data_IF_358769614458
#
_entry.id   IF_358769614458
#
_cell.length_a   1.000
_cell.length_b   1.000
_cell.length_c   1.000
_cell.angle_alpha   90.00
_cell.angle_beta   90.00
_cell.angle_gamma   90.00
#
_symmetry.space_group_name_H-M   'P 1'
#
loop_
_entity.id
_entity.type
_entity.pdbx_description
1 polymer ?
#
# COMPACT_ATOMS: atom_id res chain seq x y z
N UNK A 1 -37.20 11.24 18.76
CA UNK A 1 -36.01 11.43 18.40
C UNK A 1 -35.31 12.02 18.96
N UNK A 2 -34.05 12.56 19.81
CA UNK A 2 -33.57 13.89 19.66
C UNK A 2 -33.59 14.81 18.54
N UNK A 3 -34.08 16.08 17.95
CA UNK A 3 -34.31 16.83 17.13
C UNK A 3 -32.56 17.62 17.17
N UNK A 4 -32.00 17.78 17.63
CA UNK A 4 -30.49 18.15 17.86
C UNK A 4 -29.46 17.69 17.35
N UNK A 5 -29.37 16.17 17.96
CA UNK A 5 -28.70 14.91 17.12
C UNK A 5 -29.39 14.37 16.04
N UNK A 6 -30.39 14.63 15.44
CA UNK A 6 -30.75 14.41 14.32
C UNK A 6 -30.33 15.56 13.22
N UNK A 7 -29.87 16.51 13.78
CA UNK A 7 -29.52 18.24 12.67
C UNK A 7 -28.28 17.88 12.81
N UNK A 8 -27.68 17.23 13.66
CA UNK A 8 -26.17 17.54 13.88
C UNK A 8 -25.32 16.05 12.64
N UNK A 9 -26.01 14.74 12.93
CA UNK A 9 -26.24 13.94 12.06
C UNK A 9 -25.89 13.86 10.18
N UNK A 10 -26.70 15.06 10.05
CA UNK A 10 -26.94 15.36 8.44
C UNK A 10 -25.92 16.60 8.80
N UNK A 11 -25.75 17.42 9.60
CA UNK A 11 -24.38 18.45 9.19
C UNK A 11 -23.22 17.36 8.83
N UNK A 12 -23.09 16.47 9.83
CA UNK A 12 -21.95 15.50 9.62
C UNK A 12 -21.83 14.72 7.57
N UNK A 13 -22.84 14.36 7.86
CA UNK A 13 -23.07 13.76 6.31
C UNK A 13 -23.07 14.99 4.84
N UNK A 14 -22.87 15.95 5.48
CA UNK A 14 -22.93 17.19 4.48
C UNK A 14 -21.31 17.69 4.82
N UNK A 15 -20.67 17.17 5.63
CA UNK A 15 -19.08 17.64 6.31
C UNK A 15 -19.03 18.86 6.88
N UNK A 16 -20.22 19.48 7.56
CA UNK A 16 -20.32 20.36 8.36
C UNK A 16 -20.11 19.94 10.00
N UNK A 17 -19.17 19.79 9.99
CA UNK A 17 -18.42 19.17 11.45
C UNK A 17 -18.39 20.29 12.26
N UNK A 18 -18.23 21.44 12.57
CA UNK A 18 -18.07 22.65 13.08
C UNK A 18 -19.80 22.66 13.49
N UNK A 19 -20.98 22.59 12.21
CA UNK A 19 -22.25 23.10 12.62
C UNK A 19 -22.56 22.01 13.43
N UNK A 20 -21.73 20.63 13.32
CA UNK A 20 -22.85 19.57 14.08
C UNK A 20 -22.04 19.78 15.78
N UNK A 21 -20.79 20.09 15.68
CA UNK A 21 -20.18 20.33 16.93
C UNK A 21 -20.74 21.71 17.85
N UNK A 22 -21.45 22.69 17.21
CA UNK A 22 -22.09 24.09 17.22
C UNK A 22 -23.56 23.14 18.45
N UNK A 23 -24.33 22.41 18.06
CA UNK A 23 -25.22 21.95 18.71
C UNK A 23 -24.95 20.89 19.55
N UNK A 24 -24.07 19.80 19.71
CA UNK A 24 -23.33 18.38 20.39
C UNK A 24 -22.62 18.75 21.38
N UNK A 25 -21.99 19.76 21.44
CA UNK A 25 -20.47 20.31 22.46
C UNK A 25 -20.70 19.92 23.48
N UNK A 26 -21.32 20.33 24.29
CA UNK A 26 -21.96 20.16 25.95
C UNK A 26 -22.44 19.41 26.42
N UNK A 27 -22.87 18.33 25.55
CA UNK A 27 -23.86 17.24 25.69
C UNK A 27 -22.69 16.02 25.93
N UNK A 28 -23.06 15.25 27.43
CA UNK A 28 -22.26 14.06 27.64
C UNK A 28 -22.62 12.50 27.48
N UNK A 29 -23.83 12.84 26.85
CA UNK A 29 -24.89 11.71 26.51
C UNK A 29 -24.34 11.03 25.12
N UNK A 30 -24.19 9.50 25.08
CA UNK A 30 -23.48 8.44 24.00
C UNK A 30 -23.76 8.84 22.28
N UNK A 31 -25.05 9.19 22.35
CA UNK A 31 -25.33 9.77 20.67
C UNK A 31 -24.70 11.14 20.82
N UNK A 32 -24.28 12.08 21.73
CA UNK A 32 -23.47 13.01 21.63
C UNK A 32 -22.18 13.20 21.20
N UNK A 33 -21.58 11.79 22.62
CA UNK A 33 -19.81 11.79 22.49
C UNK A 33 -19.76 11.17 20.67
N UNK A 34 -20.86 9.92 20.12
CA UNK A 34 -20.39 10.02 19.01
C UNK A 34 -20.60 10.94 17.79
N UNK A 35 -21.20 11.65 17.82
CA UNK A 35 -21.59 12.70 16.57
C UNK A 35 -20.25 13.44 17.30
N UNK A 36 -19.57 14.08 18.55
CA UNK A 36 -18.37 14.82 18.15
C UNK A 36 -17.48 14.02 17.67
N UNK A 37 -17.10 12.42 17.99
CA UNK A 37 -16.63 12.05 17.39
C UNK A 37 -15.89 11.69 16.18
N UNK A 38 -17.09 11.42 15.19
CA UNK A 38 -17.23 11.83 14.11
C UNK A 38 -16.86 13.20 13.46
N UNK A 39 -17.26 14.01 13.95
CA UNK A 39 -16.87 15.31 13.75
C UNK A 39 -15.28 15.73 13.82
N UNK A 40 -14.86 15.51 14.95
CA UNK A 40 -13.18 15.67 15.53
C UNK A 40 -12.27 14.93 14.61
N UNK A 41 -12.95 13.81 14.14
CA UNK A 41 -12.38 12.62 13.01
C UNK A 41 -12.08 13.57 11.32
N UNK A 42 -13.48 14.10 11.03
CA UNK A 42 -13.86 15.25 10.05
C UNK A 42 -12.89 16.57 10.03
N UNK A 43 -12.26 16.94 11.33
CA UNK A 43 -11.45 17.64 11.94
C UNK A 43 -9.91 17.12 11.63
N UNK A 44 -9.60 16.31 11.65
CA UNK A 44 -8.32 15.12 11.66
C UNK A 44 -7.74 15.40 13.37
N UNK A 45 -8.56 15.43 14.09
CA UNK A 45 -8.17 15.15 15.37
C UNK A 45 -8.41 13.58 15.66
N UNK A 46 -8.25 12.93 15.26
CA UNK A 46 -7.88 11.48 15.46
C UNK A 46 -7.80 10.81 16.80
N UNK A 47 -6.94 11.30 17.39
CA UNK A 47 -6.95 10.80 18.60
C UNK A 47 -8.28 10.61 19.84
N UNK A 48 -8.67 11.97 19.46
CA UNK A 48 -9.82 12.23 20.90
C UNK A 48 -11.19 11.79 19.92
N UNK A 49 -11.21 12.16 18.69
CA UNK A 49 -12.53 11.16 18.03
C UNK A 49 -12.13 9.42 18.50
N UNK A 50 -11.09 8.90 18.40
CA UNK A 50 -11.42 7.61 19.07
C UNK A 50 -12.06 7.26 20.33
N UNK A 51 -11.42 8.34 21.20
CA UNK A 51 -11.58 8.12 22.40
C UNK A 51 -13.07 8.59 23.22
N UNK A 52 -13.87 9.67 22.49
CA UNK A 52 -15.09 9.66 21.95
C UNK A 52 -15.97 8.66 21.54
N UNK A 53 -15.86 7.90 20.82
CA UNK A 53 -16.19 6.83 19.87
C UNK A 53 -16.70 5.76 21.18
N UNK A 54 -15.19 5.02 21.53
CA UNK A 54 -15.29 4.39 22.94
C UNK A 54 -16.17 3.92 24.03
N UNK A 55 -15.93 5.93 24.50
CA UNK A 55 -16.99 6.40 25.30
C UNK A 55 -18.27 6.36 25.14
N UNK A 56 -19.07 6.78 24.12
CA UNK A 56 -20.17 6.78 23.52
C UNK A 56 -20.86 4.88 23.31
N UNK A 57 -19.58 4.08 22.88
CA UNK A 57 -20.37 2.64 22.45
C UNK A 57 -20.15 1.87 24.18
N UNK A 58 -19.56 2.25 24.89
CA UNK A 58 -19.32 1.65 26.12
C UNK A 58 -20.80 2.61 26.92
N UNK A 59 -21.17 3.21 26.00
CA UNK A 59 -22.34 4.13 27.15
C UNK A 59 -23.54 3.72 26.69
N UNK A 60 -23.50 3.42 25.97
CA UNK A 60 -25.08 2.67 25.17
C UNK A 60 -25.48 1.34 26.09
N UNK A 61 -26.34 1.21 26.22
CA UNK A 61 -27.31 -0.20 26.69
C UNK A 61 -27.50 -1.54 25.98
N UNK A 62 -27.64 -2.20 26.67
CA UNK A 62 -27.69 -4.05 25.95
C UNK A 62 -28.95 -3.65 24.93
N UNK A 63 -29.90 -2.71 24.70
CA UNK A 63 -31.09 -2.96 23.70
C UNK A 63 -30.46 -1.94 22.51
N UNK A 64 -29.21 -0.89 22.90
CA UNK A 64 -29.23 0.30 21.98
C UNK A 64 -27.96 -0.59 20.91
N UNK A 65 -28.04 -2.31 20.70
CA UNK A 65 -26.50 -2.47 19.69
C UNK A 65 -26.34 -2.20 18.40
N UNK A 66 -27.09 -1.24 17.46
CA UNK A 66 -27.69 -0.57 16.67
C UNK A 66 -26.67 0.73 16.60
N UNK A 67 -26.83 1.09 17.48
CA UNK A 67 -25.73 2.37 18.36
C UNK A 67 -24.49 2.24 17.97
N UNK A 68 -24.60 1.12 19.04
CA UNK A 68 -23.14 0.79 19.65
C UNK A 68 -21.91 0.10 18.43
N UNK A 69 -23.18 -0.32 17.48
CA UNK A 69 -22.16 -0.86 16.19
C UNK A 69 -22.07 -0.30 15.36
N UNK A 70 -22.47 1.35 15.54
CA UNK A 70 -22.72 2.65 14.36
C UNK A 70 -20.76 2.95 14.96
N UNK A 71 -21.18 3.02 16.25
CA UNK A 71 -20.00 3.58 17.08
C UNK A 71 -18.65 2.72 16.70
N UNK A 72 -18.72 1.14 16.68
CA UNK A 72 -17.40 0.50 16.19
C UNK A 72 -16.54 0.32 15.24
N UNK A 73 -17.47 0.80 13.79
CA UNK A 73 -17.71 0.83 12.74
C UNK A 73 -17.17 2.90 12.72
N UNK A 74 -17.09 3.70 12.89
CA UNK A 74 -16.71 5.07 12.65
C UNK A 74 -15.29 4.52 13.78
N UNK A 75 -14.93 4.00 14.61
CA UNK A 75 -14.10 3.80 15.47
C UNK A 75 -13.00 3.15 14.90
N UNK A 76 -13.58 2.56 13.59
CA UNK A 76 -12.86 1.34 12.84
C UNK A 76 -11.91 2.22 12.10
N UNK A 77 -12.53 2.86 11.14
CA UNK A 77 -12.76 4.10 9.87
C UNK A 77 -11.43 5.19 10.68
N UNK A 78 -11.37 5.66 12.11
CA UNK A 78 -10.34 6.53 12.87
C UNK A 78 -8.95 5.89 12.99
N UNK A 79 -9.03 4.40 13.30
CA UNK A 79 -8.01 3.37 13.45
C UNK A 79 -7.17 3.21 12.43
N UNK A 80 -7.91 3.28 11.05
CA UNK A 80 -7.15 3.17 9.94
C UNK A 80 -6.97 4.49 9.06
N UNK A 81 -7.22 5.94 9.36
CA UNK A 81 -6.71 6.48 9.54
C UNK A 81 -5.85 7.14 9.65
N UNK A 82 -5.15 6.46 11.52
CA UNK A 82 -4.14 6.93 12.13
C UNK A 82 -3.16 5.35 11.77
N UNK A 83 -3.57 4.85 10.98
CA UNK A 83 -2.97 3.67 10.62
C UNK A 83 -2.59 2.68 11.37
N UNK A 84 -3.40 2.60 12.36
CA UNK A 84 -3.53 2.00 13.43
C UNK A 84 -4.26 0.01 13.12
N UNK A 85 -3.27 -0.64 12.31
CA UNK A 85 -3.59 -1.67 12.16
C UNK A 85 -3.75 -3.27 12.90
N UNK A 86 -3.97 -2.64 14.31
CA UNK A 86 -3.46 -3.89 15.01
C UNK A 86 -4.98 -4.25 15.77
N UNK A 87 -6.28 -3.72 15.33
CA UNK A 87 -7.53 -4.11 15.95
C UNK A 87 -8.08 -5.41 15.79
N UNK A 88 -8.96 -6.50 16.49
CA UNK A 88 -9.03 -7.50 16.24
C UNK A 88 -10.49 -7.20 14.54
N UNK A 89 -9.98 -8.27 13.79
CA UNK A 89 -11.00 -7.98 12.47
C UNK A 89 -12.34 -8.57 13.14
N UNK A 90 -12.64 -9.30 14.25
CA UNK A 90 -13.81 -10.28 14.84
C UNK A 90 -14.91 -8.91 15.34
N UNK A 91 -14.34 -8.08 15.93
CA UNK A 91 -15.26 -6.81 16.30
C UNK A 91 -16.05 -5.93 15.42
N UNK A 92 -15.31 -5.62 14.10
CA UNK A 92 -15.52 -5.04 13.39
C UNK A 92 -16.69 -6.08 12.27
N UNK A 93 -16.58 -7.48 12.19
CA UNK A 93 -17.23 -8.50 11.45
C UNK A 93 -18.12 -8.04 12.06
N UNK A 94 -18.54 -8.64 13.49
CA UNK A 94 -19.36 -8.57 14.70
C UNK A 94 -20.68 -7.43 14.20
N UNK A 95 -19.65 -6.30 14.23
CA UNK A 95 -20.66 -4.69 14.30
C UNK A 95 -21.16 -5.00 12.83
N UNK A 96 -20.79 -5.42 11.59
CA UNK A 96 -21.12 -5.36 10.46
C UNK A 96 -22.26 -6.25 10.77
N UNK A 97 -22.44 -7.42 10.61
CA UNK A 97 -23.62 -8.67 11.19
C UNK A 97 -24.85 -7.86 11.14
N UNK A 98 -24.16 -7.09 12.96
CA UNK A 98 -25.15 -7.00 13.60
C UNK A 98 -26.17 -5.56 12.67
N UNK A 99 -25.19 -4.36 12.32
CA UNK A 99 -26.31 -3.23 11.30
C UNK A 99 -26.76 -4.03 10.26
N UNK A 100 -26.35 -5.29 9.43
CA UNK A 100 -27.10 -6.14 8.45
C UNK A 100 -28.42 -6.51 9.10
N UNK A 101 -28.12 -7.12 10.20
CA UNK A 101 -29.71 -7.25 10.66
C UNK A 101 -30.56 -6.31 11.04
N UNK A 102 -30.21 -5.33 11.18
CA UNK A 102 -31.09 -4.15 11.28
C UNK A 102 -31.09 -3.22 10.43
N UNK A 103 -31.31 -3.51 9.16
CA UNK A 103 -31.49 -3.15 8.07
C UNK A 103 -30.43 -1.85 7.82
N UNK A 104 -29.45 -1.83 8.28
CA UNK A 104 -28.70 -0.73 8.16
C UNK A 104 -27.19 -0.99 7.17
N UNK A 105 -27.89 -1.01 6.23
CA UNK A 105 -26.56 -1.84 5.10
C UNK A 105 -25.49 -0.66 4.58
N UNK A 106 -26.03 0.51 4.70
CA UNK A 106 -24.45 1.35 4.58
C UNK A 106 -23.75 1.57 5.60
N UNK A 107 -23.94 1.37 6.81
CA UNK A 107 -22.68 1.32 7.96
C UNK A 107 -21.97 -0.11 7.80
N UNK A 108 -23.20 -1.35 7.19
CA UNK A 108 -22.43 -2.16 6.92
C UNK A 108 -21.68 -2.97 5.97
N UNK A 109 -21.68 -1.87 4.46
CA UNK A 109 -20.73 -1.59 3.77
C UNK A 109 -19.54 -1.32 4.11
N UNK A 110 -19.72 -0.25 4.94
CA UNK A 110 -18.57 0.75 5.17
C UNK A 110 -17.75 0.03 6.42
N UNK A 111 -18.22 -1.00 6.96
CA UNK A 111 -17.41 -1.58 7.92
C UNK A 111 -16.83 -3.09 6.99
N UNK A 112 -17.16 -3.26 5.72
CA UNK A 112 -16.59 -4.14 4.94
C UNK A 112 -15.36 -3.04 3.89
N UNK A 113 -15.67 -2.26 3.18
CA UNK A 113 -14.64 -1.52 3.30
C UNK A 113 -13.57 -0.76 3.70
N UNK A 114 -13.44 -1.02 5.34
CA UNK A 114 -12.23 -0.39 5.96
C UNK A 114 -11.61 -1.52 6.08
N UNK A 115 -12.52 -2.79 5.88
CA UNK A 115 -11.74 -4.14 6.14
C UNK A 115 -10.80 -4.19 4.53
N UNK A 116 -11.67 -4.21 3.49
CA UNK A 116 -11.08 -3.95 2.52
C UNK A 116 -9.60 -3.17 2.10
N UNK A 117 -9.64 -1.85 3.07
CA UNK A 117 -8.83 -1.28 2.49
C UNK A 117 -7.37 -1.26 3.87
N UNK A 118 -7.82 -1.78 4.86
CA UNK A 118 -6.92 -2.48 5.80
C UNK A 118 -5.77 -3.19 4.87
N UNK A 119 -6.78 -4.21 4.49
CA UNK A 119 -5.92 -5.22 3.61
C UNK A 119 -4.65 -4.81 2.71
N UNK A 120 -5.49 -3.66 1.66
CA UNK A 120 -4.37 -2.90 1.15
C UNK A 120 -3.53 -2.17 1.64
N UNK A 121 -3.72 -1.51 2.66
CA UNK A 121 -2.18 -0.88 3.74
C UNK A 121 -1.70 -2.12 4.13
N UNK A 122 -2.27 -3.28 4.15
CA UNK A 122 -1.08 -4.16 4.77
C UNK A 122 -0.36 -4.96 3.57
N UNK A 123 -0.79 -5.00 1.95
CA UNK A 123 -0.66 -5.58 0.65
C UNK A 123 -0.87 -6.39 0.79
N UNK A 124 -1.92 -7.22 1.30
CA UNK A 124 -3.06 -8.08 1.21
C UNK A 124 -3.89 -7.86 0.14
N UNK A 125 -3.15 -8.33 -1.01
CA UNK A 125 -3.75 -7.71 -2.83
C UNK A 125 -4.87 -8.68 -2.65
N UNK A 126 -4.56 -10.08 -2.82
CA UNK A 126 -5.99 -11.34 -3.07
C UNK A 126 -6.66 -10.93 -2.28
N UNK A 127 -6.66 -10.78 -0.64
CA UNK A 127 -7.76 -11.15 0.51
C UNK A 127 -8.26 -9.79 -0.09
N UNK A 128 -7.69 -8.36 0.11
CA UNK A 128 -8.41 -7.41 -0.57
C UNK A 128 -9.33 -7.49 -1.81
N UNK A 129 -8.64 -7.88 -2.39
CA UNK A 129 -9.65 -8.27 -4.25
C UNK A 129 -10.72 -9.22 -3.62
N UNK A 130 -10.55 -10.26 -2.90
CA UNK A 130 -11.81 -11.14 -2.58
C UNK A 130 -13.16 -10.25 -1.80
N UNK A 131 -12.51 -9.25 -0.98
CA UNK A 131 -13.94 -8.69 0.00
C UNK A 131 -13.78 -7.50 -0.82
N UNK A 132 -13.41 -6.76 -1.79
CA UNK A 132 -14.40 -5.79 -2.67
C UNK A 132 -15.17 -6.46 -3.21
N UNK A 133 -15.06 -8.19 -3.75
CA UNK A 133 -15.83 -8.15 -5.01
C UNK A 133 -17.15 -8.96 -3.84
N UNK A 134 -17.12 -8.86 -2.80
CA UNK A 134 -18.45 -9.21 -2.07
C UNK A 134 -19.20 -7.94 -1.37
N UNK A 135 -18.51 -6.58 -2.25
CA UNK A 135 -19.33 -5.26 -1.58
C UNK A 135 -20.76 -5.27 -3.47
N UNK A 136 -21.55 -4.73 -3.01
CA UNK A 136 -22.37 -4.79 -3.55
C UNK A 136 -22.81 -3.34 -3.18
N UNK A 137 -22.09 -2.78 -4.50
CA UNK A 137 -21.82 -1.10 -4.79
C UNK A 137 -23.28 -0.44 -5.60
N UNK A 138 -24.22 -1.37 -5.64
CA UNK A 138 -25.57 -0.83 -5.95
C UNK A 138 -26.30 -0.51 -4.64
N UNK A 139 -26.62 0.73 -4.88
CA UNK A 139 -27.80 1.83 -4.01
C UNK A 139 -26.93 1.89 -2.91
N UNK A 140 -25.45 1.96 -2.63
CA UNK A 140 -24.52 2.77 -1.75
C UNK A 140 -24.68 4.26 -1.85
N UNK A 141 -24.70 4.90 -0.98
CA UNK A 141 -24.63 6.42 -0.81
C UNK A 141 -23.32 7.16 -1.68
N UNK A 142 -23.40 8.07 -2.28
CA UNK A 142 -22.73 8.37 -3.73
C UNK A 142 -21.24 8.58 -2.67
N UNK A 143 -20.92 9.04 -1.37
CA UNK A 143 -19.50 9.08 -0.81
C UNK A 143 -18.84 7.43 -0.49
N UNK A 144 -19.62 6.73 -0.32
CA UNK A 144 -19.55 5.63 -0.14
C UNK A 144 -18.99 4.48 -1.13
N UNK A 145 -20.03 5.03 -2.26
CA UNK A 145 -19.82 4.60 -3.62
C UNK A 145 -18.36 5.22 -4.47
N UNK A 146 -17.86 6.23 -4.19
CA UNK A 146 -16.76 6.82 -3.96
C UNK A 146 -15.55 6.14 -3.68
N UNK A 147 -15.39 5.52 -2.51
CA UNK A 147 -14.38 5.50 -1.41
C UNK A 147 -13.92 3.43 -1.96
N UNK A 148 -15.23 3.03 -2.16
CA UNK A 148 -14.97 1.99 -3.05
C UNK A 148 -14.34 1.84 -4.15
N UNK A 149 -14.66 2.97 -5.70
CA UNK A 149 -13.58 2.94 -6.56
C UNK A 149 -12.60 3.64 -6.15
N UNK A 150 -12.58 4.13 -5.75
CA UNK A 150 -11.01 4.70 -4.93
C UNK A 150 -10.24 2.81 -4.27
N UNK A 151 -10.66 2.37 -3.82
CA UNK A 151 -10.20 0.95 -3.08
C UNK A 151 -10.33 0.28 -4.41
N UNK A 152 -10.89 -0.09 -5.13
CA UNK A 152 -11.14 -0.74 -6.87
C UNK A 152 -9.76 -0.10 -7.43
N UNK A 153 -9.76 0.95 -7.31
CA UNK A 153 -9.33 1.84 -8.15
C UNK A 153 -7.06 1.82 -7.45
N UNK A 154 -7.07 1.37 -6.38
CA UNK A 154 -5.93 1.33 -5.59
C UNK A 154 -5.36 -0.44 -5.68
N UNK A 155 -5.94 -0.96 -5.92
CA UNK A 155 -6.04 -2.49 -6.05
C UNK A 155 -5.76 -2.92 -7.16
N UNK A 156 -6.37 -2.27 -8.47
CA UNK A 156 -6.01 -2.12 -9.83
C UNK A 156 -4.55 -1.43 -9.95
N UNK A 157 -4.25 -0.61 -9.45
CA UNK A 157 -3.05 -0.11 -10.18
C UNK A 157 -1.66 -0.82 -9.30
N UNK A 158 -1.92 -1.47 -8.10
CA UNK A 158 -0.84 -2.80 -7.09
C UNK A 158 -0.96 -3.63 -8.31
N UNK A 159 -1.85 -3.93 -8.59
CA UNK A 159 -1.59 -4.91 -9.59
C UNK A 159 -1.56 -4.75 -10.88
N UNK A 160 -0.91 -3.47 -11.24
CA UNK A 160 -0.67 -2.90 -12.69
C UNK A 160 -1.68 -3.30 -13.74
N UNK A 161 -2.97 -2.78 -13.60
CA UNK A 161 -4.29 -3.50 -14.41
C UNK A 161 -4.33 -2.26 -14.24
N UNK A 162 -3.77 -0.93 -15.49
CA UNK A 162 -3.57 0.59 -15.36
C UNK A 162 -5.49 0.69 -16.24
N UNK A 163 -5.94 0.10 -16.94
CA UNK A 163 -7.57 0.24 -17.87
C UNK A 163 -8.69 -0.06 -16.25
N UNK A 164 -8.16 -1.13 -15.78
CA UNK A 164 -9.17 -1.26 -14.72
C UNK A 164 -9.58 0.11 -13.51
N UNK A 165 -8.03 0.38 -13.27
CA UNK A 165 -7.55 1.54 -12.27
C UNK A 165 -8.44 3.14 -13.44
N UNK A 166 -7.68 2.87 -14.53
CA UNK A 166 -8.52 4.41 -14.85
C UNK A 166 -10.15 4.48 -14.95
N UNK A 167 -10.80 3.25 -15.21
CA UNK A 167 -12.71 2.84 -15.52
C UNK A 167 -12.75 3.57 -13.32
N UNK A 168 -12.08 2.62 -12.79
CA UNK A 168 -12.45 3.10 -11.22
C UNK A 168 -12.45 4.23 -11.26
N UNK A 169 -11.16 5.01 -11.10
CA UNK A 169 -10.99 6.48 -11.02
C UNK A 169 -12.44 6.97 -11.53
N UNK A 170 -12.92 7.11 -13.04
CA UNK A 170 -13.83 7.86 -13.33
C UNK A 170 -14.73 7.62 -12.81
N UNK A 171 -15.22 6.26 -12.31
CA UNK A 171 -16.29 6.25 -11.94
C UNK A 171 -16.21 6.57 -10.37
N UNK A 172 -15.09 6.80 -9.40
CA UNK A 172 -14.71 7.20 -8.08
C UNK A 172 -15.41 8.98 -8.33
N UNK A 173 -14.70 9.46 -8.92
CA UNK A 173 -14.81 10.72 -9.68
C UNK A 173 -16.21 11.23 -9.78
N UNK A 174 -17.25 10.66 -10.54
CA UNK A 174 -18.55 10.75 -10.72
C UNK A 174 -19.32 10.49 -9.22
N UNK A 175 -18.99 9.49 -8.51
CA UNK A 175 -19.42 9.31 -7.48
C UNK A 175 -18.91 10.65 -6.44
N UNK A 176 -17.78 10.86 -6.43
CA UNK A 176 -18.00 12.26 -5.74
C UNK A 176 -18.21 13.38 -5.74
N UNK A 177 -18.47 13.98 -7.25
CA UNK A 177 -19.36 14.64 -7.50
C UNK A 177 -21.26 14.63 -6.83
N UNK A 178 -21.45 13.69 -6.97
CA UNK A 178 -22.63 13.65 -6.77
C UNK A 178 -22.92 13.77 -5.15
N UNK A 179 -21.56 13.06 -4.33
CA UNK A 179 -21.69 13.31 -2.95
C UNK A 179 -21.31 14.85 -2.55
N UNK A 180 -20.80 15.58 -3.30
CA UNK A 180 -20.81 16.81 -3.43
C UNK A 180 -19.98 17.00 -1.48
N UNK A 181 -19.00 16.02 -1.67
CA UNK A 181 -17.44 16.62 -0.56
C UNK A 181 -16.18 16.97 -1.21
N UNK A 182 -15.91 17.98 -0.61
CA UNK A 182 -14.87 18.98 -1.70
C UNK A 182 -13.54 18.21 -1.19
N UNK A 183 -13.42 17.58 -0.01
CA UNK A 183 -12.34 16.67 0.52
C UNK A 183 -12.04 15.11 -0.61
N UNK A 184 -13.76 14.57 -0.55
CA UNK A 184 -13.22 13.00 -1.42
C UNK A 184 -12.72 13.93 -3.16
N UNK A 185 -13.90 14.80 -3.76
CA UNK A 185 -13.08 15.16 -4.76
C UNK A 185 -11.56 15.19 -4.49
N UNK A 186 -10.82 15.93 -3.76
CA UNK A 186 -9.48 16.38 -3.92
C UNK A 186 -8.50 14.85 -3.53
N UNK A 187 -9.09 13.77 -2.79
CA UNK A 187 -8.65 12.55 -2.93
C UNK A 187 -8.48 11.92 -4.42
N UNK A 188 -9.98 12.46 -5.08
CA UNK A 188 -10.43 11.19 -6.18
C UNK A 188 -9.29 12.18 -7.24
N UNK A 189 -9.03 13.44 -7.23
CA UNK A 189 -7.74 14.33 -7.95
C UNK A 189 -6.57 13.57 -7.79
N UNK A 190 -6.20 13.77 -6.92
CA UNK A 190 -4.92 12.92 -6.05
C UNK A 190 -4.18 11.82 -6.79
N UNK A 191 -5.62 10.54 -6.34
CA UNK A 191 -5.38 9.56 -6.84
C UNK A 191 -5.44 9.35 -8.16
N UNK A 192 -5.84 10.09 -9.25
CA UNK A 192 -5.70 10.11 -10.90
C UNK A 192 -4.60 10.99 -11.04
N UNK A 193 -3.98 11.93 -10.85
CA UNK A 193 -2.63 12.10 -10.81
C UNK A 193 -1.34 11.84 -10.22
N UNK A 194 -1.55 10.20 -9.46
CA UNK A 194 -0.70 9.45 -9.55
C UNK A 194 -0.72 8.72 -10.60
N UNK A 195 -1.05 8.35 -11.60
CA UNK A 195 -1.08 7.70 -12.76
C UNK A 195 -0.12 8.67 -13.80
N UNK A 196 0.03 9.79 -14.09
CA UNK A 196 1.11 10.21 -14.66
C UNK A 196 2.17 10.44 -14.08
N UNK A 197 2.56 10.55 -12.70
CA UNK A 197 3.92 10.57 -11.99
C UNK A 197 4.46 9.54 -12.44
N UNK A 198 5.81 9.62 -12.52
CA UNK A 198 6.97 8.41 -12.91
C UNK A 198 6.55 7.58 -11.64
N UNK A 199 7.01 6.03 -12.17
CA UNK A 199 6.70 4.52 -11.19
C UNK A 199 7.95 4.29 -11.08
N UNK A 200 8.69 4.24 -11.68
CA UNK A 200 10.19 3.23 -12.09
C UNK A 200 10.99 4.29 -12.78
N UNK A 201 11.87 3.40 -12.99
CA UNK A 201 12.85 3.81 -13.71
C UNK A 201 13.46 2.67 -14.85
N UNK A 202 14.00 2.87 -15.81
CA UNK A 202 14.60 1.81 -16.76
C UNK A 202 15.83 2.37 -16.80
N UNK A 203 16.69 1.43 -16.72
CA UNK A 203 18.04 1.35 -16.95
C UNK A 203 18.76 1.34 -18.62
N UNK A 204 19.02 1.94 -19.40
CA UNK A 204 19.25 1.83 -20.33
C UNK A 204 20.95 2.07 -20.60
N UNK A 205 21.32 1.86 -21.66
CA UNK A 205 22.76 2.19 -21.91
C UNK A 205 23.38 3.83 -21.85
N UNK A 206 24.05 4.47 -21.28
CA UNK A 206 24.26 5.69 -20.67
C UNK A 206 23.25 6.47 -19.93
N UNK A 207 22.30 6.07 -19.56
CA UNK A 207 21.34 6.72 -18.65
C UNK A 207 20.04 5.53 -17.85
N UNK A 208 19.35 6.92 -17.22
CA UNK A 208 18.04 6.17 -16.66
C UNK A 208 16.66 6.77 -17.68
N UNK A 209 15.71 5.86 -17.94
CA UNK A 209 14.46 6.81 -18.35
C UNK A 209 13.29 6.51 -17.64
N UNK A 210 12.81 7.82 -17.06
CA UNK A 210 11.56 7.60 -16.38
C UNK A 210 9.85 6.72 -16.92
N UNK A 211 9.40 6.10 -15.74
CA UNK A 211 8.54 5.47 -16.86
C UNK A 211 7.37 5.74 -15.92
N UNK A 212 5.80 5.70 -16.24
CA UNK A 212 5.00 5.62 -15.29
C UNK A 212 3.88 4.69 -15.87
N UNK A 213 2.91 4.38 -14.85
CA UNK A 213 2.72 3.17 -14.51
C UNK A 213 2.16 2.18 -16.21
N UNK A 214 1.47 3.03 -16.99
CA UNK A 214 1.08 2.17 -18.22
C UNK A 214 2.64 2.05 -18.79
N UNK A 215 3.57 2.86 -19.26
CA UNK A 215 4.60 2.31 -19.42
C UNK A 215 5.44 1.09 -18.93
N UNK A 216 5.15 0.84 -18.06
CA UNK A 216 5.52 -0.25 -16.77
C UNK A 216 5.09 -1.55 -17.49
N UNK A 217 3.91 -1.00 -17.20
CA UNK A 217 2.61 -2.48 -17.70
C UNK A 217 2.73 -2.52 -19.05
N UNK A 218 2.56 -1.67 -20.05
CA UNK A 218 3.65 -2.29 -21.42
C UNK A 218 4.90 -2.95 -21.88
N UNK A 219 5.58 -2.24 -21.07
CA UNK A 219 7.56 -2.96 -20.98
C UNK A 219 6.76 -4.68 -20.18
N UNK A 220 6.54 -5.10 -19.01
CA UNK A 220 6.24 -6.26 -18.72
C UNK A 220 5.55 -6.86 -19.36
N UNK A 221 4.44 -6.92 -20.26
CA UNK A 221 3.90 -7.24 -21.24
C UNK A 221 4.49 -7.47 -22.65
N UNK A 222 5.52 -6.81 -23.12
CA UNK A 222 6.42 -6.59 -23.65
C UNK A 222 7.22 -8.56 -24.00
N UNK A 223 7.69 -8.49 -25.10
CA UNK A 223 8.94 -9.68 -25.34
C UNK A 223 9.96 -9.57 -25.13
N UNK A 224 10.32 -8.26 -23.73
CA UNK A 224 11.60 -7.78 -23.41
C UNK A 224 11.90 -8.72 -22.32
N UNK A 225 12.78 -9.47 -21.84
CA UNK A 225 13.32 -9.72 -20.56
C UNK A 225 13.34 -9.29 -19.29
N UNK A 226 12.25 -8.78 -18.60
CA UNK A 226 12.78 -8.00 -17.83
C UNK A 226 13.05 -8.22 -16.39
N UNK A 227 13.98 -7.47 -15.77
CA UNK A 227 14.57 -8.26 -14.32
C UNK A 227 13.88 -6.41 -13.72
N UNK A 228 12.94 -6.78 -12.84
CA UNK A 228 12.33 -5.94 -12.28
C UNK A 228 12.58 -5.53 -10.74
N UNK A 229 13.36 -4.66 -10.00
CA UNK A 229 13.85 -4.11 -8.78
C UNK A 229 12.45 -3.93 -8.07
N UNK A 230 11.53 -3.55 -8.61
CA UNK A 230 10.30 -2.88 -7.72
C UNK A 230 9.81 -4.59 -7.20
N UNK A 231 9.23 -5.51 -7.88
CA UNK A 231 8.82 -6.55 -7.51
C UNK A 231 9.88 -7.06 -7.26
N UNK A 232 11.02 -7.37 -7.11
CA UNK A 232 12.13 -8.42 -7.13
C UNK A 232 11.86 -9.49 -7.68
N UNK A 233 11.77 -9.94 -9.19
CA UNK A 233 11.63 -10.44 -10.25
C UNK A 233 11.89 -10.78 -11.31
N UNK A 234 12.01 -11.99 -12.10
CA UNK A 234 12.66 -11.53 -13.69
C UNK A 234 11.57 -12.32 -14.53
N UNK A 235 11.04 -11.52 -15.42
CA UNK A 235 9.78 -12.37 -15.96
C UNK A 235 10.18 -11.74 -17.38
N UNK A 236 9.51 -12.45 -18.47
CA UNK A 236 8.73 -12.17 -20.26
C UNK A 236 7.71 -12.60 -20.13
N UNK A 237 6.71 -11.42 -21.02
CA UNK A 237 5.43 -11.60 -21.26
C UNK A 237 4.74 -12.11 -19.70
N UNK A 238 4.08 -13.21 -20.21
CA UNK A 238 3.64 -13.98 -18.79
C UNK A 238 4.36 -14.33 -17.91
N UNK A 239 4.80 -14.93 -18.41
CA UNK A 239 5.85 -15.69 -17.35
C UNK A 239 6.69 -14.96 -16.26
N UNK A 240 6.90 -15.33 -14.92
CA UNK A 240 6.95 -14.38 -13.68
C UNK A 240 7.71 -15.48 -12.81
N UNK A 241 8.92 -14.97 -12.52
CA UNK A 241 9.75 -16.20 -11.63
C UNK A 241 10.64 -14.92 -10.54
N UNK A 242 9.29 -15.11 -8.90
CA UNK A 242 9.62 -14.26 -8.42
C UNK A 242 11.01 -14.87 -7.38
N UNK A 243 11.76 -13.59 -7.28
CA UNK A 243 13.27 -13.58 -6.75
C UNK A 243 13.23 -13.19 -5.43
N UNK A 244 12.05 -12.53 -4.40
CA UNK A 244 12.26 -11.67 -3.84
C UNK A 244 12.53 -12.23 -1.87
N UNK A 245 12.00 -13.63 -2.41
CA UNK A 245 12.65 -14.19 -0.88
C UNK A 245 13.84 -14.90 -0.94
N UNK A 246 14.68 -14.34 -2.11
CA UNK A 246 16.17 -14.87 -2.68
C UNK A 246 17.13 -13.65 -3.03
N UNK A 247 17.32 -12.85 -2.54
CA UNK A 247 18.07 -11.46 -2.45
C UNK A 247 19.42 -11.40 -3.09
N UNK A 248 20.33 -12.81 -3.16
CA UNK A 248 21.49 -13.09 -3.66
C UNK A 248 20.80 -13.43 -5.29
N UNK A 249 20.48 -14.48 -5.48
CA UNK A 249 20.16 -14.39 -7.05
C UNK A 249 19.24 -13.02 -7.47
N UNK A 250 18.48 -12.65 -6.60
CA UNK A 250 17.92 -11.51 -7.16
C UNK A 250 19.14 -10.41 -7.82
N UNK A 251 20.23 -9.94 -6.63
CA UNK A 251 21.11 -8.76 -6.73
C UNK A 251 21.91 -9.69 -8.49
N UNK A 252 22.53 -10.57 -8.38
CA UNK A 252 23.10 -11.34 -9.55
C UNK A 252 22.07 -11.72 -10.58
N UNK A 253 21.47 -11.66 -11.11
CA UNK A 253 20.07 -11.89 -12.00
C UNK A 253 19.79 -9.88 -12.54
N UNK A 254 19.79 -9.23 -11.58
CA UNK A 254 20.29 -7.68 -11.93
C UNK A 254 21.32 -6.91 -12.60
N UNK A 255 22.60 -7.90 -11.97
CA UNK A 255 24.09 -7.56 -12.60
C UNK A 255 24.03 -7.88 -13.83
N UNK A 256 23.41 -9.18 -13.88
CA UNK A 256 23.56 -9.88 -15.57
C UNK A 256 23.12 -8.91 -16.25
N UNK A 257 22.24 -8.33 -16.11
CA UNK A 257 20.77 -7.71 -16.88
C UNK A 257 21.22 -6.44 -16.98
N UNK A 258 21.79 -5.58 -16.10
CA UNK A 258 22.62 -4.45 -16.21
C UNK A 258 23.60 -4.15 -17.38
N UNK A 259 24.43 -5.39 -17.46
CA UNK A 259 25.83 -5.59 -18.18
C UNK A 259 25.35 -5.86 -19.67
N UNK A 260 24.01 -6.82 -19.64
CA UNK A 260 23.61 -7.19 -20.88
C UNK A 260 23.76 -5.97 -22.55
N UNK A 261 24.44 -6.33 -23.06
CA UNK A 261 24.45 -7.25 -23.91
C UNK A 261 25.90 -7.82 -23.75
N UNK A 262 26.84 -7.52 -23.09
CA UNK A 262 28.07 -7.68 -22.91
C UNK A 262 28.08 -8.97 -22.01
N UNK A 263 29.44 -9.31 -21.03
CA UNK A 263 29.78 -9.92 -19.99
C UNK A 263 29.88 -9.32 -18.69
N UNK A 264 29.84 -9.89 -17.71
CA UNK A 264 29.77 -9.54 -16.23
C UNK A 264 31.18 -10.04 -15.60
N UNK A 265 32.02 -9.24 -15.29
CA UNK A 265 33.42 -10.33 -14.38
C UNK A 265 32.61 -11.17 -12.79
N UNK A 266 33.72 -11.86 -12.51
CA UNK A 266 33.32 -12.50 -11.48
C UNK A 266 33.60 -12.03 -9.53
N UNK A 267 34.22 -10.78 -9.72
CA UNK A 267 34.58 -10.16 -9.16
C UNK A 267 33.62 -9.48 -8.38
N UNK A 268 33.14 -8.11 -9.90
CA UNK A 268 31.68 -7.40 -9.80
C UNK A 268 30.39 -7.98 -8.93
N UNK A 269 30.19 -9.79 -10.20
CA UNK A 269 29.05 -10.48 -9.40
C UNK A 269 29.68 -10.82 -8.07
N UNK A 270 30.58 -10.76 -7.39
CA UNK A 270 30.55 -11.10 -5.78
C UNK A 270 30.80 -9.98 -5.00
N UNK A 271 30.68 -8.50 -5.66
CA UNK A 271 30.61 -7.16 -4.93
C UNK A 271 29.46 -7.05 -4.86
N UNK A 272 28.71 -7.48 -6.16
CA UNK A 272 26.92 -7.10 -5.55
C UNK A 272 26.02 -7.67 -4.71
N UNK A 273 26.82 -9.42 -4.85
CA UNK A 273 25.80 -10.20 -4.48
C UNK A 273 26.27 -10.85 -3.44
N UNK A 274 27.67 -10.51 -2.63
CA UNK A 274 27.70 -10.72 -1.50
C UNK A 274 28.24 -9.38 -0.49
N UNK A 275 28.03 -8.25 -1.00
CA UNK A 275 28.56 -7.16 -0.65
C UNK A 275 29.92 -7.03 0.42
N UNK A 276 31.01 -7.81 -0.46
CA UNK A 276 32.07 -7.82 0.09
C UNK A 276 33.40 -7.39 -1.45
N UNK A 277 34.14 -6.35 -0.96
CA UNK A 277 35.29 -5.75 -2.05
C UNK A 277 36.66 -6.58 -2.37
N UNK A 278 36.48 -7.91 -1.23
CA UNK A 278 38.09 -8.97 -1.43
C UNK A 278 37.45 -10.39 -1.45
N UNK A 279 37.31 -10.64 -3.11
CA UNK A 279 36.68 -11.94 -2.83
C UNK A 279 37.54 -13.01 -2.87
N UNK A 280 37.82 -13.83 -2.01
CA UNK A 280 38.61 -15.29 -1.82
C UNK A 280 37.95 -16.59 -2.60
N UNK A 281 38.79 -17.72 -2.56
CA UNK A 281 38.32 -18.54 -3.38
C UNK A 281 36.83 -19.45 -2.98
N UNK A 282 36.25 -19.41 -1.57
CA UNK A 282 35.31 -19.73 -1.17
C UNK A 282 34.49 -18.94 -1.61
N UNK A 283 34.27 -17.39 -1.64
CA UNK A 283 33.42 -17.05 -2.39
C UNK A 283 33.10 -16.94 -4.08
N UNK A 284 34.55 -17.37 -5.08
CA UNK A 284 34.31 -17.43 -6.28
C UNK A 284 33.26 -19.07 -6.03
N UNK A 285 33.89 -20.15 -5.32
CA UNK A 285 33.27 -20.87 -5.73
C UNK A 285 31.49 -20.74 -5.22
N UNK A 286 31.03 -20.39 -4.08
CA UNK A 286 29.81 -19.82 -3.65
C UNK A 286 28.98 -19.27 -4.68
N UNK A 287 29.88 -18.18 -5.71
CA UNK A 287 29.50 -17.50 -7.37
C UNK A 287 29.39 -18.67 -7.83
N UNK A 288 30.10 -19.79 -7.74
CA UNK A 288 29.28 -20.32 -8.97
C UNK A 288 28.30 -21.69 -8.52
N UNK A 289 27.90 -21.44 -7.75
CA UNK A 289 26.88 -22.52 -7.10
C UNK A 289 25.70 -21.13 -7.29
N UNK A 290 25.56 -20.62 -6.85
CA UNK A 290 24.76 -19.48 -6.91
C UNK A 290 24.03 -18.93 -8.45
N UNK A 291 25.19 -18.77 -9.16
CA UNK A 291 24.51 -18.83 -10.80
C UNK A 291 24.05 -20.22 -11.17
N UNK A 292 24.53 -21.30 -10.50
CA UNK A 292 23.77 -22.43 -10.89
C UNK A 292 22.51 -22.54 -11.04
N UNK A 293 22.23 -22.06 -9.24
CA UNK A 293 20.84 -21.80 -9.12
C UNK A 293 19.95 -21.10 -9.67
N UNK A 294 20.82 -20.10 -9.66
CA UNK A 294 19.91 -18.67 -10.43
C UNK A 294 19.54 -19.48 -12.36
N UNK A 295 21.03 -19.79 -12.91
CA UNK A 295 20.21 -20.80 -13.97
C UNK A 295 19.18 -21.63 -14.11
N UNK A 296 19.16 -22.41 -13.12
CA UNK A 296 17.91 -23.69 -13.18
C UNK A 296 16.71 -22.82 -12.72
N UNK A 297 16.44 -21.47 -12.04
CA UNK A 297 15.58 -20.78 -11.36
C UNK A 297 14.88 -20.23 -12.93
N UNK A 298 15.71 -19.52 -13.71
CA UNK A 298 15.09 -18.79 -14.55
C UNK A 298 15.20 -19.66 -16.15
N UNK A 299 15.48 -20.66 -16.32
CA UNK A 299 16.25 -21.45 -17.49
C UNK A 299 14.71 -21.37 -18.48
N UNK A 300 13.98 -20.92 -18.31
CA UNK A 300 12.39 -21.08 -19.13
C UNK A 300 12.88 -19.30 -19.44
N UNK A 301 12.86 -18.80 -18.97
CA UNK A 301 13.48 -17.21 -19.67
C UNK A 301 14.33 -17.44 -20.21
N UNK A 302 15.61 -17.52 -19.93
CA UNK A 302 17.09 -16.85 -20.64
C UNK A 302 17.98 -17.93 -19.98
N UNK A 303 19.28 -18.45 -20.44
CA UNK A 303 20.36 -18.93 -20.20
C UNK A 303 21.70 -18.01 -19.59
N UNK A 304 22.53 -18.72 -18.73
CA UNK A 304 23.16 -18.13 -18.38
C UNK A 304 24.82 -18.46 -18.81
N UNK A 305 25.08 -18.37 -19.43
CA UNK A 305 26.81 -18.67 -20.18
C UNK A 305 28.19 -18.12 -19.33
N UNK A 306 28.88 -18.78 -19.18
CA UNK A 306 30.42 -18.94 -18.51
C UNK A 306 31.24 -17.96 -19.73
N UNK A 307 31.82 -16.73 -19.71
CA UNK A 307 33.16 -16.11 -19.99
C UNK A 307 34.01 -16.25 -19.76
N UNK A 308 35.20 -16.00 -20.61
CA UNK A 308 36.49 -16.06 -20.14
C UNK A 308 37.00 -15.25 -18.17
N UNK A 309 35.97 -13.91 -18.61
CA UNK A 309 36.33 -13.18 -17.37
C UNK A 309 34.71 -13.36 -16.32
N UNK A 310 33.92 -13.98 -16.46
CA UNK A 310 32.59 -13.98 -16.07
C UNK A 310 31.58 -14.65 -16.46
N UNK A 311 30.52 -13.91 -16.49
CA UNK A 311 29.00 -14.72 -16.85
C UNK A 311 28.48 -13.41 -17.97
N UNK A 312 27.59 -14.26 -18.89
CA UNK A 312 27.03 -13.45 -19.76
C UNK A 312 25.40 -14.15 -19.46
N UNK A 313 24.33 -13.22 -19.91
CA UNK A 313 22.88 -13.14 -19.92
C UNK A 313 22.63 -13.61 -21.09
N UNK A 314 21.63 -14.79 -21.82
CA UNK A 314 21.31 -14.79 -22.81
C UNK A 314 19.76 -15.32 -22.85
N UNK A 315 19.09 -13.95 -22.99
CA UNK A 315 17.14 -14.49 -23.25
C UNK A 315 16.95 -15.16 -24.22
N UNK A 316 15.76 -15.90 -23.91
CA UNK A 316 15.52 -16.85 -25.24
C UNK A 316 14.44 -16.57 -26.01
N UNK A 317 14.32 -16.89 -26.70
CA UNK A 317 13.52 -16.76 -27.90
C UNK A 317 12.99 -15.37 -28.39
N UNK A 318 12.01 -14.84 -28.64
CA UNK A 318 11.92 -13.12 -29.34
C UNK A 318 11.97 -12.40 -28.61
N UNK A 319 12.38 -12.83 -27.03
CA UNK A 319 12.92 -11.55 -26.67
C UNK A 319 14.41 -11.24 -26.94
N UNK A 320 14.46 -10.09 -27.63
CA UNK A 320 15.80 -9.68 -28.50
C UNK A 320 16.11 -8.46 -27.32
N UNK A 321 15.72 -8.28 -26.29
CA UNK A 321 15.97 -7.39 -25.90
C UNK A 321 15.64 -7.65 -24.19
N UNK A 322 16.64 -6.73 -23.09
CA UNK A 322 17.05 -6.83 -21.56
C UNK A 322 16.59 -5.90 -21.30
N UNK A 323 15.50 -5.76 -20.02
CA UNK A 323 15.20 -4.49 -19.25
C UNK A 323 15.21 -4.82 -18.07
N UNK A 324 15.98 -3.46 -17.84
CA UNK A 324 16.57 -3.66 -16.14
C UNK A 324 15.11 -2.29 -15.57
N UNK A 325 14.03 -2.65 -14.62
CA UNK A 325 13.34 -1.70 -14.19
C UNK A 325 13.91 -1.53 -12.42
N UNK A 326 14.62 -0.31 -12.30
CA UNK A 326 14.70 0.33 -11.08
C UNK A 326 13.28 0.65 -10.02
N UNK A 327 13.36 0.76 -8.62
CA UNK A 327 12.38 1.73 -8.22
C UNK A 327 12.69 3.16 -8.58
N UNK A 328 11.55 4.30 -8.44
CA UNK A 328 12.02 5.33 -8.42
C UNK A 328 12.57 6.05 -7.25
N UNK A 329 12.77 5.33 -6.17
CA UNK A 329 13.72 5.71 -4.97
C UNK A 329 14.40 4.18 -4.70
N UNK A 330 15.32 3.96 -4.84
CA UNK A 330 16.13 2.96 -4.63
C UNK A 330 16.74 2.72 -2.91
N UNK A 331 17.29 1.93 -2.42
CA UNK A 331 17.48 1.69 -1.64
C UNK A 331 16.98 0.32 -0.49
N UNK A 332 17.73 -0.25 0.40
CA UNK A 332 16.93 -0.90 1.39
C UNK A 332 15.89 -0.49 1.99
N UNK A 333 15.87 0.76 2.43
CA UNK A 333 14.56 1.49 3.09
C UNK A 333 13.47 1.63 2.41
N UNK A 334 13.69 1.73 1.30
CA UNK A 334 12.49 2.07 -0.31
C UNK A 334 11.12 1.74 0.23
N UNK A 335 10.88 0.59 0.69
CA UNK A 335 9.31 0.17 1.02
C UNK A 335 8.91 0.88 2.38
N UNK A 336 9.59 1.50 3.23
CA UNK A 336 9.33 2.10 4.43
C UNK A 336 9.31 3.77 4.01
N UNK A 337 9.79 4.32 3.39
CA UNK A 337 9.71 5.03 3.17
C UNK A 337 8.43 5.55 1.97
N UNK A 338 8.54 4.47 1.16
CA UNK A 338 6.90 4.45 0.39
C UNK A 338 5.92 4.68 1.16
N UNK A 339 6.07 4.00 2.70
CA UNK A 339 4.60 3.73 3.04
C UNK A 339 4.02 4.73 4.26
N UNK A 340 5.70 5.40 4.02
CA UNK A 340 5.36 7.23 4.61
C UNK A 340 4.89 8.03 3.97
N UNK A 341 5.13 7.75 2.33
CA UNK A 341 5.05 9.15 1.56
C UNK A 341 3.80 9.32 1.32
N UNK A 342 2.64 9.36 1.67
CA UNK A 342 1.68 9.40 1.94
C UNK A 342 0.97 10.71 3.26
N UNK A 343 2.05 11.16 3.95
CA UNK A 343 2.29 11.69 5.01
C UNK A 343 1.50 11.68 6.36
N UNK A 344 1.00 10.46 6.45
CA UNK A 344 0.06 9.64 7.20
C UNK A 344 0.91 8.99 8.77
N UNK A 345 0.54 9.36 9.75
CA UNK A 345 1.35 8.99 11.11
C UNK A 345 1.30 7.80 11.13
N UNK A 346 2.08 6.74 11.08
CA UNK A 346 2.22 5.48 10.97
C UNK A 346 2.68 5.09 12.81
N UNK A 347 2.89 3.72 13.31
CA UNK A 347 3.06 3.01 14.36
C UNK A 347 4.55 2.03 13.77
N UNK A 348 5.54 2.09 14.79
CA UNK A 348 6.42 0.68 14.31
C UNK A 348 5.61 -0.69 14.23
N UNK A 349 4.57 -0.76 14.75
CA UNK A 349 3.54 -2.20 14.84
C UNK A 349 3.22 -2.28 13.78
N UNK A 350 2.24 -1.32 12.89
CA UNK A 350 1.63 -1.01 11.94
C UNK A 350 3.08 -1.46 10.51
N UNK A 351 3.71 -0.61 10.69
CA UNK A 351 5.04 -0.89 9.60
C UNK A 351 5.57 -1.67 9.77
N UNK A 352 5.69 -2.96 10.54
CA UNK A 352 6.08 -4.31 10.68
C UNK A 352 4.96 -4.96 10.49
N UNK A 353 3.94 -4.94 10.43
CA UNK A 353 2.93 -5.78 10.17
C UNK A 353 2.63 -5.34 8.41
N UNK A 354 3.13 -4.57 7.79
CA UNK A 354 2.80 -4.04 6.77
C UNK A 354 3.83 -4.36 5.75
N UNK A 355 5.20 -4.60 6.36
CA UNK A 355 6.31 -4.70 5.67
C UNK A 355 6.76 -6.54 5.94
N UNK A 356 5.35 -7.18 6.40
CA UNK A 356 5.93 -8.71 7.46
C UNK A 356 7.30 -8.83 8.25
N UNK A 357 7.95 -7.86 8.70
CA UNK A 357 9.08 -7.68 9.55
C UNK A 357 9.02 -7.99 10.90
N UNK A 358 10.16 -7.77 11.62
CA UNK A 358 9.67 -7.96 13.10
C UNK A 358 10.21 -6.02 13.06
N UNK A 359 9.45 -5.82 14.37
CA UNK A 359 9.34 -4.44 15.08
C UNK A 359 11.02 -3.28 15.29
N UNK A 360 11.61 -5.00 16.05
CA UNK A 360 12.82 -4.22 16.04
C UNK A 360 13.63 -4.05 14.39
N UNK A 361 13.52 -4.77 13.24
CA UNK A 361 14.24 -4.33 12.31
C UNK A 361 13.10 -3.24 11.72
N UNK A 362 12.16 -3.00 11.92
CA UNK A 362 11.62 -1.70 11.44
C UNK A 362 12.32 -0.37 12.28
N UNK A 363 12.55 -0.71 13.62
CA UNK A 363 12.84 0.66 14.69
C UNK A 363 14.32 0.86 14.08
N UNK A 364 15.27 -0.18 13.61
CA UNK A 364 16.94 0.15 12.98
C UNK A 364 16.17 1.26 11.93
N UNK A 365 15.74 0.49 11.35
CA UNK A 365 16.05 1.33 9.99
C UNK A 365 15.24 2.61 9.89
N UNK A 366 14.44 2.82 10.71
CA UNK A 366 13.55 3.99 11.31
C UNK A 366 13.96 5.14 11.81
N UNK A 367 15.48 4.57 12.68
CA UNK A 367 16.41 5.33 13.35
C UNK A 367 17.67 5.79 12.36
N UNK A 368 18.11 5.00 11.79
CA UNK A 368 19.12 5.00 10.38
C UNK A 368 18.11 6.33 9.76
N UNK A 369 17.15 6.65 9.36
CA UNK A 369 16.10 7.25 8.77
C UNK A 369 16.02 8.38 9.52
N UNK A 370 15.89 8.09 10.70
CA UNK A 370 15.57 9.67 10.96
C UNK A 370 17.04 10.73 11.45
N UNK A 371 17.87 9.86 11.71
CA UNK A 371 19.35 10.39 11.83
C UNK A 371 19.78 10.95 10.23
N UNK A 372 19.14 10.47 9.16
CA UNK A 372 19.28 11.06 7.81
C UNK A 372 18.42 12.01 7.69
N UNK A 373 17.71 12.73 8.84
CA UNK A 373 16.24 13.54 8.56
C UNK A 373 15.42 13.39 7.51
N UNK A 374 15.28 12.18 6.60
CA UNK A 374 14.60 11.57 6.00
C UNK A 374 12.85 11.02 6.87
N UNK A 375 12.70 11.00 7.78
CA UNK A 375 11.50 11.16 8.74
C UNK A 375 11.80 11.47 9.90
N UNK A 376 10.40 11.64 10.69
CA UNK A 376 10.34 12.44 11.90
C UNK A 376 10.08 11.36 13.36
N UNK A 377 9.83 11.79 14.18
CA UNK A 377 9.11 10.84 15.12
C UNK A 377 8.37 11.55 16.02
N UNK A 378 6.75 11.25 16.60
CA UNK A 378 5.81 12.60 17.14
C UNK A 378 5.36 11.72 18.29
N UNK A 379 4.70 12.25 19.56
CA UNK A 379 4.66 11.37 20.64
C UNK A 379 6.10 10.71 20.99
N UNK A 380 5.33 9.78 22.28
CA UNK A 380 6.42 9.29 22.90
C UNK A 380 6.10 7.83 23.41
N UNK A 381 6.66 6.54 23.75
CA UNK A 381 6.54 4.88 23.91
C UNK A 381 5.42 4.92 22.80
N UNK A 382 4.49 4.15 23.52
CA UNK A 382 3.41 3.70 22.90
C UNK A 382 2.61 4.81 21.75
N UNK A 383 2.55 5.72 22.51
CA UNK A 383 2.18 6.50 21.88
C UNK A 383 3.04 7.60 20.41
N UNK A 384 4.07 6.93 20.44
CA UNK A 384 5.14 7.21 19.23
C UNK A 384 4.67 7.33 17.70
N UNK A 385 4.88 7.92 17.08
CA UNK A 385 4.42 8.10 15.54
C UNK A 385 5.32 8.18 14.60
N UNK A 386 5.33 7.87 13.71
CA UNK A 386 6.64 8.15 12.57
C UNK A 386 5.88 9.02 11.37
N UNK A 387 6.30 9.62 10.50
CA UNK A 387 5.97 11.00 9.36
C UNK A 387 6.98 10.43 8.58
N UNK A 388 6.67 11.33 7.30
CA UNK A 388 7.86 11.41 6.37
C UNK A 388 6.88 12.75 6.02
N UNK A 389 8.04 13.75 4.88
CA UNK A 389 7.33 14.53 4.25
C UNK A 389 7.03 14.11 2.67
N UNK A 390 5.49 14.27 2.08
CA UNK A 390 5.05 13.48 0.90
C UNK A 390 5.81 13.32 -0.03
N UNK A 391 6.45 12.31 -0.71
CA UNK A 391 7.42 12.59 -1.88
C UNK A 391 6.90 13.55 -3.04
N UNK A 392 7.42 14.23 -3.42
CA UNK A 392 6.55 15.02 -4.42
C UNK A 392 7.60 14.09 -6.15
N UNK A 393 6.72 14.59 -6.73
CA UNK A 393 7.16 14.14 -8.14
C UNK A 393 7.26 12.72 -9.14
N UNK A 394 6.77 11.57 -7.77
CA UNK A 394 6.70 10.04 -8.45
C UNK A 394 5.43 9.87 -7.26
N UNK A 395 5.60 8.50 -8.07
CA UNK A 395 4.21 7.41 -7.45
C UNK A 395 5.31 6.32 -6.44
N UNK A 396 4.76 5.78 -5.79
CA UNK A 396 5.34 4.86 -5.01
C UNK A 396 4.46 3.89 -4.75
N UNK A 397 3.31 3.39 -5.73
CA UNK A 397 2.63 2.30 -5.90
C UNK A 397 3.34 0.76 -5.79
N UNK A 398 4.52 0.98 -6.51
CA UNK A 398 5.22 -0.38 -6.65
C UNK A 398 6.17 -0.89 -5.74
N UNK A 399 6.05 0.44 -5.14
CA UNK A 399 7.10 0.06 -4.00
C UNK A 399 6.44 -0.20 -2.47
N UNK A 400 5.15 -0.18 -2.87
CA UNK A 400 4.33 -0.55 -1.57
C UNK A 400 4.21 -1.90 -1.75
N UNK A 401 4.45 -3.04 -0.82
CA UNK A 401 4.90 -4.00 -0.07
C UNK A 401 3.39 -4.56 -0.64
N UNK A 402 4.00 -5.88 -1.40
CA UNK A 402 2.92 -6.88 -2.00
C UNK A 402 2.84 -7.90 -0.76
N UNK A 403 1.95 -8.22 -0.27
CA UNK A 403 1.97 -9.92 0.98
C UNK A 403 2.26 -10.76 -0.85
N UNK A 404 3.62 -11.32 -0.93
CA UNK A 404 3.51 -12.53 -1.74
C UNK A 404 3.12 -13.65 -1.44
N UNK A 405 2.12 -14.46 -1.73
CA UNK A 405 1.91 -15.62 -1.43
C UNK A 405 2.79 -16.41 -0.85
N UNK A 406 2.47 -17.11 0.54
CA UNK A 406 3.19 -18.05 1.12
C UNK A 406 2.76 -19.17 0.42
N UNK A 407 3.32 -19.82 -0.45
CA UNK A 407 3.75 -21.36 -1.05
C UNK A 407 4.45 -21.48 -0.02
#
# INVERSE_FOLDING_TARGET
MDSLISASARALAAGDALGALKRVALRDDPPALALRGIAMAQLGEHPRARELLRRAARGFGAHEALARARCVVAEAEVALAMRDLSGSPRTLTSAAATLDAHADHANARQAQLIAARKLLLLGRLDEAAAALALLDVRGLPPSLAAVAELAAAELALRSLHIDTARKALASAHEAALRARVPALLAEVAEARATLDRPAARRLVPGGEQALRLDEVAALLASDALVVDACRRGVGTGDAWQPLARRPVLFALARALAEAWPGDIDRETLIAHAFNTRHPDETLRARLRVEIGRLRALIAAQAGIEATARGFALKPHGKAREVAVLAPPIDGEQASLVALLSDGAAWSTSALALALGASQRTVQRALAELEAEGRVRSIGRARAQRWLSPPLAGFTTILLLPAALPIE
#
